data_IF_510999972001
#
_entry.id   IF_510999972001
#
_cell.length_a   1.000
_cell.length_b   1.000
_cell.length_c   1.000
_cell.angle_alpha   90.00
_cell.angle_beta   90.00
_cell.angle_gamma   90.00
#
_symmetry.space_group_name_H-M   'P 1'
#
loop_
_entity.id
_entity.type
_entity.pdbx_description
1 polymer ?
#
# COMPACT_ATOMS: atom_id res chain seq x y z
N UNK A 1 1.94 -14.07 2.15
CA UNK A 1 2.72 -12.88 1.51
C UNK A 1 4.04 -13.76 0.18
N UNK A 2 4.71 -13.84 1.15
CA UNK A 2 6.43 -14.28 0.77
C UNK A 2 5.94 -15.98 -0.40
N UNK A 3 5.37 -16.53 0.05
CA UNK A 3 5.03 -17.82 -0.86
C UNK A 3 4.41 -16.90 -2.12
N UNK A 4 3.21 -16.20 -1.74
CA UNK A 4 2.38 -16.17 -3.07
C UNK A 4 3.31 -14.90 -3.76
N UNK A 5 4.25 -14.48 -3.41
CA UNK A 5 5.11 -13.36 -4.58
C UNK A 5 6.20 -14.51 -5.16
N UNK A 6 6.47 -15.33 -4.42
CA UNK A 6 8.06 -16.55 -4.84
C UNK A 6 6.86 -17.52 -5.80
N UNK A 7 5.75 -17.55 -6.04
CA UNK A 7 4.94 -18.64 -6.70
C UNK A 7 4.34 -17.83 -7.91
N UNK A 8 4.36 -16.00 -7.87
CA UNK A 8 4.18 -15.06 -8.72
C UNK A 8 5.72 -14.70 -9.70
N UNK A 9 6.71 -15.36 -9.12
CA UNK A 9 7.99 -14.63 -9.89
C UNK A 9 7.83 -13.21 -9.18
N UNK A 10 6.82 -12.46 -8.21
CA UNK A 10 7.55 -11.23 -7.38
C UNK A 10 8.60 -11.37 -6.28
N UNK A 11 9.31 -10.26 -6.85
CA UNK A 11 10.29 -10.02 -5.30
C UNK A 11 10.00 -9.06 -4.61
N UNK A 12 10.67 -9.55 -3.37
CA UNK A 12 10.02 -8.07 -2.03
C UNK A 12 11.11 -7.75 -1.69
N UNK A 13 10.80 -6.37 -2.37
CA UNK A 13 12.06 -5.32 -1.78
C UNK A 13 12.20 -4.32 -0.94
N UNK A 14 11.00 -4.53 -0.53
CA UNK A 14 10.38 -3.62 0.37
C UNK A 14 9.15 -4.43 1.62
N UNK A 15 9.28 -3.96 2.50
CA UNK A 15 7.89 -4.39 3.30
C UNK A 15 7.55 -3.22 4.48
N UNK A 16 6.45 -2.62 4.71
CA UNK A 16 5.93 -1.81 5.58
C UNK A 16 4.56 -2.15 6.03
N UNK A 17 4.99 -1.99 7.47
CA UNK A 17 3.79 -2.52 8.52
C UNK A 17 3.11 -1.54 9.53
N UNK A 18 1.98 -1.58 9.64
CA UNK A 18 1.52 -0.99 10.39
C UNK A 18 0.78 -1.91 11.48
N UNK A 19 0.92 -1.77 13.00
CA UNK A 19 1.22 -2.39 13.66
C UNK A 19 -0.30 -1.97 14.85
N UNK A 20 -1.51 -2.97 14.57
CA UNK A 20 -2.30 -3.49 15.16
C UNK A 20 -3.33 -1.93 14.86
N UNK A 21 -3.16 -0.78 14.22
CA UNK A 21 -4.50 0.34 14.16
C UNK A 21 -5.46 -0.42 13.26
N UNK A 22 -6.82 0.39 13.99
CA UNK A 22 -7.61 0.19 12.90
C UNK A 22 -7.90 0.65 11.83
N UNK A 23 -8.47 0.02 10.99
CA UNK A 23 -8.25 -0.04 8.91
C UNK A 23 -9.09 0.84 8.58
N UNK A 24 -9.46 2.20 9.52
CA UNK A 24 -10.78 2.79 9.40
C UNK A 24 -10.09 4.29 8.96
N UNK A 25 -9.12 4.84 9.56
CA UNK A 25 -8.57 5.86 9.67
C UNK A 25 -7.08 6.05 8.82
N UNK A 26 -6.45 6.93 7.66
CA UNK A 26 -5.21 6.98 7.53
C UNK A 26 -4.32 7.27 9.04
N UNK A 27 -4.72 7.94 9.92
CA UNK A 27 -4.12 8.76 10.66
C UNK A 27 -3.37 7.59 11.96
N UNK A 28 -2.33 7.45 11.66
CA UNK A 28 -1.01 6.15 12.60
C UNK A 28 -0.76 4.68 11.75
N UNK A 29 -1.22 5.11 10.39
CA UNK A 29 -0.62 3.69 9.70
C UNK A 29 0.21 4.47 8.64
N UNK A 30 1.89 4.69 9.53
CA UNK A 30 2.70 4.61 9.33
C UNK A 30 3.49 4.24 8.02
N UNK A 31 2.91 2.75 7.91
CA UNK A 31 3.30 2.35 6.96
C UNK A 31 3.23 2.59 5.83
N UNK A 32 1.70 2.35 5.36
CA UNK A 32 0.75 3.33 4.41
C UNK A 32 1.43 4.59 3.96
N UNK A 33 1.16 5.13 5.28
CA UNK A 33 2.44 6.84 4.98
C UNK A 33 3.47 7.10 4.14
N UNK A 34 4.38 5.71 4.87
CA UNK A 34 5.66 6.19 4.05
C UNK A 34 5.60 5.01 2.98
N UNK A 35 4.99 4.08 2.00
CA UNK A 35 4.51 3.63 0.97
C UNK A 35 3.79 4.47 -0.09
N UNK A 36 3.05 5.55 0.26
CA UNK A 36 2.47 6.75 -0.69
C UNK A 36 3.48 7.74 -1.15
N UNK A 37 4.28 8.18 0.41
CA UNK A 37 4.99 9.06 0.10
C UNK A 37 6.23 8.35 -0.73
N UNK A 38 6.88 7.06 -0.72
CA UNK A 38 8.07 6.63 -1.46
C UNK A 38 7.24 6.79 -3.35
N UNK A 39 6.45 6.03 -3.59
CA UNK A 39 5.94 6.09 -4.53
C UNK A 39 5.50 7.32 -5.34
N UNK A 40 4.89 8.74 -4.26
CA UNK A 40 4.66 10.10 -5.05
C UNK A 40 6.14 10.65 -5.05
N UNK A 41 7.07 10.48 -4.44
CA UNK A 41 7.85 11.09 -4.50
C UNK A 41 8.97 10.42 -5.58
N UNK A 42 8.76 9.66 -6.72
CA UNK A 42 9.31 9.30 -8.11
C UNK A 42 10.40 8.09 -7.39
N UNK A 43 10.32 8.01 -5.78
CA UNK A 43 12.01 7.06 -5.89
C UNK A 43 11.53 5.71 -5.12
N UNK A 44 9.96 5.35 -5.34
CA UNK A 44 9.72 3.50 -5.11
C UNK A 44 10.90 3.53 -6.40
N UNK A 45 11.39 1.91 -5.64
CA UNK A 45 12.39 0.95 -6.98
C UNK A 45 11.22 -0.21 -7.11
N UNK A 46 9.99 -0.47 -6.81
CA UNK A 46 9.00 -1.21 -7.12
C UNK A 46 8.06 -0.97 -7.94
N UNK A 47 7.44 -1.71 -8.96
CA UNK A 47 6.46 -1.21 -9.86
C UNK A 47 4.95 -2.10 -9.35
N UNK A 48 4.98 -3.05 -8.27
CA UNK A 48 4.03 -4.15 -7.79
C UNK A 48 3.67 -4.03 -6.60
N UNK A 49 2.51 -3.01 -5.79
CA UNK A 49 2.08 -3.44 -4.12
C UNK A 49 1.21 -4.33 -4.15
N UNK A 50 1.88 -5.39 -3.05
CA UNK A 50 1.03 -6.23 -2.59
C UNK A 50 0.52 -5.89 -1.70
N UNK A 51 -0.75 -6.48 -1.07
CA UNK A 51 -1.43 -6.37 0.13
C UNK A 51 -1.48 -7.85 0.76
N UNK A 52 -1.79 -7.83 1.94
CA UNK A 52 -2.82 -9.39 2.15
C UNK A 52 -3.97 -9.43 1.99
N UNK A 53 -4.58 -8.00 2.50
CA UNK A 53 -6.26 -7.74 2.12
C UNK A 53 -6.92 -6.44 1.39
N UNK A 54 -8.09 -6.21 1.37
CA UNK A 54 -8.01 -4.69 0.58
C UNK A 54 -8.58 -3.70 2.31
N UNK A 55 -8.81 -4.74 2.95
CA UNK A 55 -9.03 -3.41 4.32
C UNK A 55 -7.53 -2.89 4.88
N UNK A 56 -6.35 -3.52 4.22
CA UNK A 56 -4.85 -2.98 4.39
C UNK A 56 -4.37 -1.87 3.34
N UNK A 57 -5.22 -2.09 2.46
CA UNK A 57 -4.94 -0.74 1.28
C UNK A 57 -5.90 0.42 2.06
N UNK A 58 -7.26 0.03 2.23
CA UNK A 58 -8.09 1.46 2.64
C UNK A 58 -9.37 0.04 2.69
N UNK A 59 -10.07 0.16 4.07
CA UNK A 59 -11.57 0.25 3.91
C UNK A 59 -11.99 1.54 4.48
N UNK A 60 -11.98 2.08 3.99
CA UNK A 60 -12.30 4.35 3.26
C UNK A 60 -13.63 4.14 3.81
N UNK A 61 -14.77 4.39 4.74
CA UNK A 61 -16.43 4.46 4.62
C UNK A 61 -16.15 5.21 3.42
N UNK A 62 -15.62 6.06 2.80
CA UNK A 62 -15.67 7.03 1.30
C UNK A 62 -15.08 6.10 0.34
N UNK A 63 -15.46 5.43 -0.51
CA UNK A 63 -15.06 5.05 -1.43
C UNK A 63 -13.85 5.66 -2.60
N UNK A 64 -14.63 6.81 -1.93
CA UNK A 64 -13.08 8.22 -3.09
C UNK A 64 -11.85 8.02 -2.66
N UNK A 65 -11.58 8.05 -0.87
CA UNK A 65 -10.44 7.92 -0.71
C UNK A 65 -9.63 6.64 -1.25
N UNK A 66 -9.88 5.84 -1.84
CA UNK A 66 -9.10 4.85 -2.04
C UNK A 66 -9.10 5.37 -3.85
N UNK A 67 -10.02 5.79 -4.07
CA UNK A 67 -10.01 5.90 -5.85
C UNK A 67 -8.65 6.84 -5.92
N UNK A 68 -8.73 8.01 -5.01
CA UNK A 68 -7.99 9.03 -5.03
C UNK A 68 -6.21 8.17 -4.81
N UNK A 69 -5.80 7.40 -3.72
CA UNK A 69 -4.75 7.02 -3.72
C UNK A 69 -4.19 5.87 -5.03
N UNK A 70 -5.72 5.11 -5.35
CA UNK A 70 -4.89 4.26 -6.71
C UNK A 70 -4.82 4.98 -7.63
N UNK A 71 -5.72 6.30 -7.93
CA UNK A 71 -5.33 7.23 -8.83
C UNK A 71 -3.78 8.20 -8.75
N UNK A 72 -3.69 8.42 -7.84
CA UNK A 72 -1.97 8.93 -7.86
C UNK A 72 -0.95 8.31 -7.61
N UNK A 73 -1.32 6.78 -7.15
CA UNK A 73 -0.25 5.41 -7.31
C UNK A 73 -0.12 5.33 -9.21
N UNK A 74 -1.32 5.19 -9.95
CA UNK A 74 -1.51 4.98 -11.24
C UNK A 74 -0.14 6.13 -12.57
N UNK A 75 -0.38 7.60 -11.41
CA UNK A 75 -0.18 8.37 -12.62
C UNK A 75 1.35 8.99 -12.36
N UNK A 76 2.05 8.62 -11.29
CA UNK A 76 3.64 8.45 -11.24
C UNK A 76 4.27 7.38 -11.92
#
# INVERSE_FOLDING_TARGET
MRRYAAHRGIEIVRTYVDAGRSGLNIEGRSGLQQLIADIESGTADFSVVLVYDISRWGRFQDADESAFYEYRCRRA
#
